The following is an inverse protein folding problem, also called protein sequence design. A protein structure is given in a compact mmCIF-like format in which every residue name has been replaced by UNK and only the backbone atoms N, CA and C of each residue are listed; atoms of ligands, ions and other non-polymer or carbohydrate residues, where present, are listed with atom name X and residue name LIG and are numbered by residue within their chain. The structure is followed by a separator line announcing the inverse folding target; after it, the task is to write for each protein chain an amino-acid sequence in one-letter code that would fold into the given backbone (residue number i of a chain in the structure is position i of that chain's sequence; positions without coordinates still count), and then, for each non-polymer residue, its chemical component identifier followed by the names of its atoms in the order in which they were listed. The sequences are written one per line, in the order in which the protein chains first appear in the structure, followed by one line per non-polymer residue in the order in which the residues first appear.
data_IF_580943805252
#
_entry.id   IF_580943805252
#
_cell.length_a   1.000
_cell.length_b   1.000
_cell.length_c   1.000
_cell.angle_alpha   90.00
_cell.angle_beta   90.00
_cell.angle_gamma   90.00
#
_symmetry.space_group_name_H-M   'P 1'
#
loop_
_entity.id
_entity.type
_entity.pdbx_description
1 polymer ?
#
# COMPACT_ATOMS: atom_id res chain seq x y z
N UNK A 1 -2.18 -1.56 0.50
CA UNK A 1 -1.67 -1.28 2.30
C UNK A 1 -0.96 -0.08 1.92
N UNK A 2 -1.38 1.37 1.95
CA UNK A 2 -0.38 2.61 2.09
C UNK A 2 -1.85 3.38 2.74
N UNK A 3 -0.65 4.63 3.45
CA UNK A 3 -1.84 5.99 3.81
C UNK A 3 -1.64 6.96 3.45
N UNK A 4 -2.34 7.40 1.94
CA UNK A 4 -2.05 9.00 1.13
C UNK A 4 -2.15 9.56 2.11
N UNK A 5 -1.23 10.45 2.28
CA UNK A 5 -1.02 11.95 2.64
C UNK A 5 -1.41 12.91 1.99
N UNK A 6 -2.26 14.02 1.57
CA UNK A 6 -2.68 15.51 1.03
C UNK A 6 -1.60 16.43 1.80
N UNK A 7 -0.79 16.66 0.34
CA UNK A 7 0.00 17.79 1.03
C UNK A 7 -0.30 19.21 0.57
N UNK A 8 -0.47 20.17 1.03
CA UNK A 8 -0.60 21.60 0.23
C UNK A 8 0.50 22.36 0.94
N UNK A 9 1.37 22.52 -0.02
CA UNK A 9 3.06 23.47 -0.24
C UNK A 9 2.51 25.12 -0.61
N UNK A 10 3.39 26.07 -0.33
CA UNK A 10 3.26 27.08 -0.92
C UNK A 10 4.68 27.22 -1.95
N UNK A 11 4.92 26.41 -2.97
CA UNK A 11 5.83 26.50 -3.35
C UNK A 11 5.71 26.40 -4.61
N UNK A 12 5.96 27.37 -5.53
CA UNK A 12 5.74 27.98 -7.43
C UNK A 12 6.80 26.79 -8.04
N UNK A 13 7.20 25.64 -7.40
CA UNK A 13 7.98 25.26 -8.56
C UNK A 13 7.22 23.74 -9.17
N UNK A 14 6.92 23.00 -8.10
CA UNK A 14 6.00 21.51 -7.52
C UNK A 14 4.37 21.78 -8.10
N UNK A 15 3.71 22.96 -7.85
CA UNK A 15 2.07 23.54 -7.98
C UNK A 15 1.57 22.72 -7.79
N UNK A 16 0.81 22.25 -7.05
CA UNK A 16 -0.50 22.01 -6.50
C UNK A 16 -0.41 20.45 -5.31
N UNK A 17 -1.31 20.29 -5.20
CA UNK A 17 -1.73 19.31 -4.48
C UNK A 17 -0.57 18.15 -4.91
N UNK A 18 0.18 17.34 -3.65
CA UNK A 18 0.75 15.93 -3.58
C UNK A 18 0.26 14.98 -2.98
N UNK A 19 0.55 13.61 -3.52
CA UNK A 19 0.15 12.56 -2.29
C UNK A 19 1.33 12.02 -1.96
N UNK A 20 1.28 11.81 -0.80
CA UNK A 20 2.17 10.53 0.11
C UNK A 20 1.80 9.41 0.22
N UNK A 21 2.12 8.44 -0.31
CA UNK A 21 1.75 6.96 0.19
C UNK A 21 3.00 6.52 1.00
N UNK A 22 2.12 6.24 2.48
CA UNK A 22 3.09 5.92 3.55
C UNK A 22 3.01 4.20 4.02
N UNK A 23 4.18 3.85 3.94
CA UNK A 23 4.32 2.20 4.15
C UNK A 23 4.16 2.21 6.01
N UNK A 24 3.47 2.10 6.41
CA UNK A 24 3.33 1.77 7.69
C UNK A 24 2.43 0.52 8.54
N UNK A 25 2.83 -0.21 9.56
CA UNK A 25 2.29 -1.28 10.04
C UNK A 25 1.07 -0.97 10.49
N UNK A 26 0.72 0.28 10.74
CA UNK A 26 -0.02 1.20 11.78
C UNK A 26 -1.57 0.80 11.55
N UNK A 27 -1.51 1.29 10.27
CA UNK A 27 -2.61 1.43 9.45
C UNK A 27 -2.66 0.67 8.17
N UNK A 28 -2.46 -0.59 8.16
CA UNK A 28 -2.94 -1.62 7.35
C UNK A 28 -3.79 -2.60 7.75
N UNK A 29 -5.32 -2.56 7.16
CA UNK A 29 -5.84 -3.38 8.24
C UNK A 29 -6.07 -4.90 7.57
N UNK A 30 -5.47 -5.07 6.24
CA UNK A 30 -5.42 -6.24 4.98
C UNK A 30 -3.98 -7.22 5.17
N UNK A 31 -3.16 -6.03 5.58
CA UNK A 31 -1.47 -7.06 5.78
C UNK A 31 -2.01 -7.22 7.37
N UNK A 32 -2.56 -6.43 8.57
CA UNK A 32 -2.48 -6.90 10.07
C UNK A 32 -3.82 -8.36 10.32
N UNK A 33 -4.65 -8.35 9.26
CA UNK A 33 -5.60 -9.66 9.48
C UNK A 33 -4.44 -10.62 8.59
N UNK A 34 -3.81 -11.03 7.65
CA UNK A 34 -2.65 -11.30 7.06
C UNK A 34 -1.79 -11.98 8.19
N UNK A 35 -1.46 -11.10 8.74
CA UNK A 35 -0.31 -11.67 10.20
C UNK A 35 -1.01 -11.65 11.28
N UNK A 36 -2.64 -11.94 11.48
CA UNK A 36 -3.62 -11.86 12.27
C UNK A 36 -3.25 -10.87 13.40
N UNK A 37 -2.67 -9.80 13.21
CA UNK A 37 -2.35 -8.93 14.16
C UNK A 37 -4.17 -8.02 14.60
N UNK A 38 -4.46 -7.95 15.55
CA UNK A 38 -5.64 -7.34 15.79
C UNK A 38 -5.65 -5.82 15.63
N UNK A 39 -6.19 -5.02 15.40
CA UNK A 39 -6.42 -3.67 15.27
C UNK A 39 -5.55 -2.99 16.14
N UNK A 40 -4.82 -1.45 15.01
CA UNK A 40 -4.01 -0.99 15.99
C UNK A 40 -4.21 -0.04 17.16
N UNK A 41 -3.60 -0.43 18.64
CA UNK A 41 -3.78 0.55 19.42
C UNK A 41 -2.20 1.12 20.29
N UNK A 42 -2.63 1.71 21.46
CA UNK A 42 -1.74 2.51 21.81
C UNK A 42 -1.00 1.33 22.64
N UNK A 43 -1.76 0.42 23.47
CA UNK A 43 -1.32 -1.27 24.31
C UNK A 43 -0.32 -1.89 22.95
N UNK A 44 -0.49 -1.89 21.94
CA UNK A 44 -0.21 -3.08 21.50
C UNK A 44 1.26 -2.09 20.96
N UNK A 45 1.37 -0.44 20.56
CA UNK A 45 2.59 0.16 20.16
C UNK A 45 3.34 -0.12 21.31
N UNK A 46 3.01 0.06 22.67
CA UNK A 46 3.88 -0.07 23.43
C UNK A 46 4.52 -1.45 23.65
N UNK A 47 3.84 -2.37 23.24
CA UNK A 47 4.42 -3.66 23.83
C UNK A 47 5.46 -3.32 23.03
N UNK A 48 5.33 -3.55 21.61
CA UNK A 48 6.11 -3.85 20.18
C UNK A 48 7.75 -2.92 20.51
N UNK A 49 7.44 -1.52 21.30
CA UNK A 49 8.30 -0.62 21.57
C UNK A 49 9.59 -1.19 22.09
N UNK A 50 8.89 -1.77 23.50
CA UNK A 50 9.55 -1.63 24.88
C UNK A 50 10.23 -3.32 24.42
N UNK A 51 9.53 -4.17 23.81
CA UNK A 51 10.51 -5.46 23.53
C UNK A 51 11.03 -6.04 22.43
N UNK A 52 11.08 -4.81 21.26
CA UNK A 52 11.26 -5.25 20.05
C UNK A 52 10.65 -6.54 19.58
N UNK A 53 11.14 -7.38 18.64
CA UNK A 53 10.65 -8.47 17.83
C UNK A 53 10.84 -9.74 19.16
N UNK A 54 11.07 -9.84 20.73
CA UNK A 54 10.60 -10.49 21.27
C UNK A 54 9.88 -10.71 22.16
N UNK A 55 9.52 -12.20 22.58
CA UNK A 55 7.96 -12.19 22.95
C UNK A 55 7.37 -11.34 24.04
N UNK A 56 6.92 -10.70 23.74
CA UNK A 56 5.93 -10.43 25.22
C UNK A 56 5.18 -11.44 25.60
N UNK A 57 5.57 -12.16 27.10
CA UNK A 57 3.86 -12.93 27.49
C UNK A 57 2.93 -11.46 27.75
N UNK A 58 1.60 -12.30 27.02
CA UNK A 58 1.03 -11.27 28.12
C UNK A 58 0.66 -11.43 29.83
N UNK A 59 1.32 -10.33 30.49
CA UNK A 59 0.57 -11.03 31.82
C UNK A 59 -0.14 -12.19 32.70
N UNK A 60 1.16 -13.36 32.95
CA UNK A 60 0.52 -14.29 33.19
C UNK A 60 -0.31 -15.44 32.83
N UNK A 61 0.06 -16.01 31.52
CA UNK A 61 -0.37 -16.76 30.60
C UNK A 61 0.79 -18.02 30.70
N UNK A 62 1.18 -19.24 30.44
CA UNK A 62 2.72 -19.81 30.23
C UNK A 62 2.28 -19.64 28.36
N UNK A 63 3.24 -20.57 27.50
CA UNK A 63 3.17 -20.41 25.99
C UNK A 63 2.80 -21.36 26.30
N UNK A 64 1.24 -20.64 25.57
CA UNK A 64 0.74 -21.90 24.46
C UNK A 64 1.36 -22.32 23.54
N UNK A 65 1.28 -23.20 22.94
CA UNK A 65 2.58 -24.04 22.28
C UNK A 65 3.53 -22.97 21.21
N UNK A 66 4.72 -23.39 21.24
CA UNK A 66 6.06 -23.15 21.16
C UNK A 66 5.79 -22.63 19.45
N UNK A 67 4.19 -22.95 18.73
CA UNK A 67 4.40 -22.70 17.17
C UNK A 67 3.72 -21.72 17.24
N UNK A 68 2.91 -20.85 17.97
CA UNK A 68 1.86 -19.82 18.13
C UNK A 68 3.21 -18.10 18.24
N UNK A 69 3.21 -17.76 17.36
CA UNK A 69 3.87 -16.45 17.45
C UNK A 69 3.25 -15.45 18.54
N UNK A 70 4.35 -14.94 18.81
CA UNK A 70 3.92 -14.03 19.98
C UNK A 70 3.64 -12.63 19.35
N UNK A 71 2.55 -11.67 19.89
CA UNK A 71 2.04 -10.60 18.96
C UNK A 71 3.20 -9.21 18.38
N UNK A 72 4.34 -9.38 19.32
CA UNK A 72 5.91 -8.52 18.90
C UNK A 72 6.26 -9.15 17.93
N UNK A 73 6.16 -10.48 17.72
CA UNK A 73 6.78 -11.15 16.45
C UNK A 73 6.41 -10.66 15.42
N UNK A 74 4.84 -11.01 15.34
CA UNK A 74 3.81 -10.60 14.29
C UNK A 74 3.76 -9.36 13.56
N UNK A 75 3.81 -8.17 14.29
CA UNK A 75 3.90 -6.54 14.26
C UNK A 75 5.44 -6.57 13.81
N UNK A 76 6.31 -7.42 14.08
CA UNK A 76 7.78 -7.00 13.48
C UNK A 76 7.44 -8.02 11.72
N UNK A 77 6.87 -8.77 11.72
CA UNK A 77 6.71 -9.98 10.64
C UNK A 77 5.91 -8.61 9.08
N UNK A 78 5.05 -7.68 10.01
CA UNK A 78 4.05 -6.99 10.17
C UNK A 78 5.07 -5.71 8.93
N UNK A 79 6.02 -5.19 10.25
CA UNK A 79 7.07 -4.56 9.76
C UNK A 79 7.88 -4.77 9.10
N UNK A 80 8.20 -6.02 8.78
CA UNK A 80 9.40 -6.47 7.64
C UNK A 80 8.40 -6.53 6.16
N UNK A 81 6.94 -7.04 6.07
CA UNK A 81 6.38 -6.86 4.92
C UNK A 81 5.96 -5.77 4.42
N UNK A 82 5.82 -4.62 5.19
CA UNK A 82 5.51 -3.34 4.73
C UNK A 82 7.08 -2.91 4.08
N UNK A 83 7.83 -3.19 4.68
CA UNK A 83 9.42 -2.71 4.38
C UNK A 83 9.70 -3.20 2.97
N UNK A 84 9.42 -4.53 2.72
CA UNK A 84 9.29 -5.09 1.94
C UNK A 84 8.58 -4.63 0.37
N UNK A 85 7.27 -4.52 0.80
CA UNK A 85 6.08 -3.56 0.06
C UNK A 85 6.92 -2.40 -0.59
N UNK A 86 7.47 -1.51 0.39
CA UNK A 86 8.02 -0.15 0.08
C UNK A 86 9.20 -0.57 -1.17
N UNK A 87 9.89 -1.50 -1.02
CA UNK A 87 11.11 -1.73 -1.64
C UNK A 87 11.03 -2.09 -2.91
N UNK A 88 10.06 -2.94 -2.79
CA UNK A 88 9.49 -3.67 -4.35
C UNK A 88 8.49 -2.76 -5.15
N UNK A 89 7.67 -1.67 -4.54
CA UNK A 89 7.03 -0.45 -5.07
C UNK A 89 8.21 0.58 -5.96
N UNK A 90 9.00 0.86 -4.94
CA UNK A 90 9.90 1.84 -5.58
C UNK A 90 11.04 1.38 -6.49
N UNK A 91 10.96 0.27 -6.36
CA UNK A 91 11.94 -0.81 -7.82
C UNK A 91 10.96 -1.16 -8.86
N UNK A 92 9.76 -1.04 -8.49
CA UNK A 92 8.85 -1.01 -9.87
C UNK A 92 8.90 0.28 -10.54
N UNK A 93 8.45 1.58 -9.94
CA UNK A 93 8.43 2.61 -10.51
C UNK A 93 9.82 2.96 -11.38
N UNK A 94 10.50 2.31 -10.76
CA UNK A 94 12.62 2.28 -11.73
C UNK A 94 12.10 1.61 -12.90
N UNK A 95 11.93 0.91 -13.14
CA UNK A 95 11.80 -0.43 -13.75
C UNK A 95 11.20 0.49 -14.70
N UNK A 96 9.95 0.52 -14.12
CA UNK A 96 8.52 1.37 -15.06
C UNK A 96 8.32 2.66 -15.34
N UNK A 97 9.76 3.46 -15.22
CA UNK A 97 9.86 4.41 -15.46
C UNK A 97 9.36 5.18 -16.83
N UNK A 98 9.29 4.41 -17.62
CA UNK A 98 8.64 4.92 -19.37
C UNK A 98 7.32 4.83 -19.12
N UNK A 99 6.84 4.15 -18.06
CA UNK A 99 5.30 4.14 -18.19
C UNK A 99 4.75 4.95 -17.22
N UNK A 100 5.72 5.82 -16.12
CA UNK A 100 5.01 7.37 -15.19
C UNK A 100 4.59 8.19 -16.37
N UNK A 101 3.32 8.58 -16.00
CA UNK A 101 3.10 10.08 -15.74
C UNK A 101 1.77 9.42 -17.10
N UNK A 102 1.66 8.22 -17.66
CA UNK A 102 0.77 7.64 -18.63
C UNK A 102 0.17 6.23 -18.57
N UNK A 103 0.43 5.49 -17.76
CA UNK A 103 -0.17 4.43 -17.32
C UNK A 103 0.00 4.23 -15.75
N UNK A 104 0.80 4.69 -14.72
CA UNK A 104 1.04 5.01 -13.91
C UNK A 104 1.29 6.03 -13.57
N UNK A 105 1.19 6.36 -11.74
CA UNK A 105 1.74 7.93 -11.57
C UNK A 105 2.92 8.05 -11.32
N UNK A 106 3.49 9.50 -11.69
CA UNK A 106 4.51 9.76 -11.75
C UNK A 106 5.09 9.62 -10.11
N UNK A 107 6.28 9.32 -9.71
CA UNK A 107 7.01 9.34 -8.98
C UNK A 107 8.13 10.45 -8.37
N UNK A 108 8.03 10.89 -7.45
CA UNK A 108 8.81 12.68 -7.58
C UNK A 108 9.41 12.76 -6.64
N UNK A 109 9.38 11.38 -5.51
CA UNK A 109 10.78 11.20 -4.69
C UNK A 109 10.07 10.57 -3.32
N UNK A 110 10.85 10.53 -2.79
CA UNK A 110 10.58 9.41 -1.36
C UNK A 110 10.51 10.59 -0.13
N UNK A 111 9.51 9.75 1.11
CA UNK A 111 9.52 10.50 1.71
C UNK A 111 10.03 9.61 3.13
N UNK A 112 10.19 9.91 4.64
CA UNK A 112 10.33 9.13 5.27
C UNK A 112 10.07 10.25 6.65
N UNK A 113 8.80 9.09 6.97
CA UNK A 113 8.55 9.93 8.63
C UNK A 113 9.37 9.70 9.62
N UNK A 114 10.16 9.87 10.49
CA UNK A 114 10.84 9.83 11.69
C UNK A 114 10.41 9.68 12.74
N UNK A 115 10.20 9.18 14.06
CA UNK A 115 9.61 9.23 14.84
C UNK A 115 10.44 8.84 15.97
N UNK A 116 10.66 9.37 17.35
CA UNK A 116 11.37 9.50 18.49
C UNK A 116 10.70 8.95 19.49
N UNK A 117 10.81 7.99 20.74
CA UNK A 117 9.90 8.02 21.68
C UNK A 117 10.93 7.56 23.06
N UNK A 118 10.96 8.27 24.09
CA UNK A 118 11.82 7.89 25.19
C UNK A 118 11.00 6.76 25.84
N UNK A 119 11.66 5.69 26.27
CA UNK A 119 10.98 4.40 26.71
C UNK A 119 11.34 4.70 28.52
N UNK A 120 10.32 4.32 29.32
CA UNK A 120 10.80 4.01 30.46
C UNK A 120 12.34 4.08 31.15
N UNK A 121 12.97 3.50 30.36
CA UNK A 121 14.51 3.22 31.08
C UNK A 121 15.12 4.28 30.47
N UNK A 122 14.90 5.56 30.16
CA UNK A 122 15.40 6.82 29.87
C UNK A 122 16.20 6.38 28.01
N UNK A 123 16.17 5.68 27.57
CA UNK A 123 16.57 5.36 26.14
C UNK A 123 15.56 5.73 24.85
N UNK A 124 15.73 6.47 24.34
CA UNK A 124 15.67 6.89 22.73
C UNK A 124 15.39 5.84 21.89
N UNK A 125 13.96 5.76 21.54
CA UNK A 125 13.95 4.80 20.66
C UNK A 125 13.43 5.29 19.52
N UNK A 126 14.27 5.55 18.26
CA UNK A 126 13.43 5.93 17.05
C UNK A 126 13.50 4.56 15.69
N UNK A 127 12.46 5.67 15.20
CA UNK A 127 11.71 4.09 14.37
C UNK A 127 11.40 5.64 12.94
N UNK A 128 11.31 4.74 11.56
CA UNK A 128 10.77 5.62 10.87
C UNK A 128 10.10 4.85 9.97
N UNK A 129 8.83 5.37 8.93
CA UNK A 129 8.24 4.51 8.11
C UNK A 129 8.10 5.13 6.91
N UNK A 130 8.83 4.73 6.02
CA UNK A 130 9.32 5.34 4.23
C UNK A 130 7.89 5.43 3.59
N UNK A 131 8.04 6.62 2.66
CA UNK A 131 6.70 7.04 1.70
C UNK A 131 7.16 7.12 0.38
N UNK A 132 6.21 7.60 -0.42
CA UNK A 132 6.36 7.54 -1.74
C UNK A 132 5.72 8.91 -2.09
N UNK A 133 6.44 9.66 -2.99
CA UNK A 133 5.54 10.97 -3.39
C UNK A 133 5.20 11.07 -4.59
N UNK A 134 3.89 10.79 -4.54
CA UNK A 134 3.18 10.66 -6.36
C UNK A 134 2.72 12.16 -6.70
N UNK A 135 2.48 12.23 -8.04
CA UNK A 135 1.65 13.33 -8.50
C UNK A 135 0.04 12.27 -8.45
N UNK A 136 -0.50 13.35 -7.89
CA UNK A 136 -2.49 12.89 -8.02
C UNK A 136 -2.72 12.15 -9.05
N UNK A 137 -3.65 11.40 -9.03
CA UNK A 137 -4.30 11.31 -10.26
C UNK A 137 -5.82 11.50 -9.66
N UNK A 138 -5.83 12.36 -10.85
CA UNK A 138 -7.86 13.23 -11.00
C UNK A 138 -8.44 11.89 -11.43
N UNK A 139 -8.97 10.96 -10.79
CA UNK A 139 -9.91 9.93 -11.85
C UNK A 139 -10.90 9.43 -10.91
N UNK A 140 -11.79 8.49 -11.50
CA UNK A 140 -12.46 7.69 -10.80
C UNK A 140 -12.46 5.92 -10.71
N UNK A 141 -12.56 5.34 -9.53
CA UNK A 141 -11.63 4.10 -9.43
C UNK A 141 -13.17 3.49 -10.18
N UNK A 142 -12.19 2.01 -10.81
CA UNK A 142 -13.31 1.53 -11.91
C UNK A 142 -13.75 0.79 -10.79
N UNK A 143 -14.11 0.45 -9.77
CA UNK A 143 -15.64 -0.29 -9.42
C UNK A 143 -16.36 0.87 -9.00
N UNK A 144 -16.15 2.00 -8.74
CA UNK A 144 -17.21 2.89 -8.84
C UNK A 144 -17.73 3.87 -9.96
N UNK A 145 -17.36 2.75 -11.00
CA UNK A 145 -17.94 3.48 -12.71
C UNK A 145 -19.55 2.71 -12.69
N UNK A 146 -20.67 3.14 -12.01
CA UNK A 146 -22.05 2.92 -12.21
C UNK A 146 -22.49 2.99 -13.35
N UNK A 147 -21.87 3.28 -14.85
CA UNK A 147 -22.33 3.52 -15.87
C UNK A 147 -21.18 3.62 -17.31
N UNK A 148 -20.93 2.74 -18.14
CA UNK A 148 -20.11 2.80 -19.29
C UNK A 148 -20.72 2.22 -19.84
N UNK A 149 -20.63 3.33 -21.32
CA UNK A 149 -21.03 2.95 -22.58
C UNK A 149 -20.05 1.49 -23.37
N UNK A 150 -21.02 0.80 -23.92
CA UNK A 150 -19.94 -0.86 -24.37
C UNK A 150 -19.23 -0.30 -24.97
N UNK A 151 -19.03 0.45 -25.81
CA UNK A 151 -18.12 1.32 -26.60
C UNK A 151 -16.92 1.29 -25.37
N UNK A 152 -17.08 2.38 -25.00
CA UNK A 152 -16.02 2.81 -23.68
C UNK A 152 -15.02 1.58 -23.10
N UNK A 153 -16.17 0.23 -22.97
CA UNK A 153 -15.72 -0.82 -21.99
C UNK A 153 -14.12 -1.22 -23.25
N UNK A 154 -14.50 -1.62 -24.75
CA UNK A 154 -13.42 -1.93 -25.35
C UNK A 154 -11.92 -1.46 -25.11
N UNK A 155 -12.03 0.10 -24.91
CA UNK A 155 -10.71 1.12 -24.66
C UNK A 155 -10.19 0.62 -23.50
N UNK A 156 -11.00 0.41 -22.18
CA UNK A 156 -10.39 -0.28 -20.67
C UNK A 156 -10.05 -1.10 -21.03
N UNK A 157 -10.59 -2.13 -21.75
CA UNK A 157 -10.40 -3.58 -21.52
C UNK A 157 -8.51 -3.64 -22.69
N UNK A 158 -8.62 -2.70 -23.19
CA UNK A 158 -7.30 -2.53 -24.56
C UNK A 158 -6.17 -1.98 -23.39
N UNK A 159 -6.51 -1.08 -22.72
CA UNK A 159 -5.38 -0.32 -21.84
C UNK A 159 -4.90 -1.31 -21.12
N UNK A 160 -6.00 -2.19 -20.26
CA UNK A 160 -5.98 -2.99 -19.39
C UNK A 160 -5.08 -4.17 -20.11
N UNK A 161 -4.93 -4.64 -21.12
CA UNK A 161 -4.32 -5.74 -22.14
C UNK A 161 -3.15 -5.39 -21.68
N UNK A 162 -2.56 -4.30 -22.64
CA UNK A 162 -1.37 -3.20 -22.94
C UNK A 162 -0.57 -3.26 -21.77
N UNK A 163 -1.66 -2.61 -20.61
CA UNK A 163 -0.40 -2.75 -19.00
C UNK A 163 -0.18 -3.94 -18.79
N UNK A 164 -1.11 -5.21 -18.91
CA UNK A 164 -0.41 -6.37 -18.48
C UNK A 164 0.43 -6.64 -19.07
N UNK A 165 0.50 -6.88 -20.57
CA UNK A 165 1.46 -7.15 -21.72
C UNK A 165 2.89 -6.56 -21.26
N UNK A 166 3.02 -5.25 -20.98
CA UNK A 166 4.24 -4.68 -20.40
C UNK A 166 4.44 -4.85 -19.06
N UNK A 167 3.83 -5.29 -18.10
CA UNK A 167 4.41 -5.71 -17.32
C UNK A 167 4.89 -7.85 -17.44
N UNK A 168 4.22 -8.14 -18.26
CA UNK A 168 5.01 -9.15 -18.57
C UNK A 168 6.06 -9.30 -19.01
N UNK A 169 6.42 -8.39 -19.93
CA UNK A 169 7.90 -8.22 -20.97
C UNK A 169 8.64 -8.01 -19.87
N UNK A 170 8.74 -7.13 -18.86
CA UNK A 170 9.63 -6.92 -17.64
C UNK A 170 9.41 -7.88 -16.39
N UNK A 171 9.10 -9.13 -16.48
CA UNK A 171 9.04 -9.70 -15.85
C UNK A 171 7.91 -9.42 -14.58
N UNK A 172 7.46 -8.68 -14.36
CA UNK A 172 6.66 -7.60 -13.29
C UNK A 172 4.84 -8.13 -13.28
N UNK A 173 4.92 -9.85 -13.51
CA UNK A 173 3.50 -10.33 -13.73
C UNK A 173 2.43 -10.44 -12.36
N UNK A 174 3.41 -9.86 -11.22
CA UNK A 174 3.18 -10.50 -9.78
C UNK A 174 2.34 -8.88 -9.60
N UNK A 175 2.34 -8.56 -10.14
CA UNK A 175 1.92 -6.81 -9.79
C UNK A 175 0.29 -6.78 -9.74
N UNK A 176 -0.16 -6.25 -8.81
CA UNK A 176 -1.82 -6.54 -8.68
C UNK A 176 -2.43 -5.71 -9.35
N UNK A 177 -3.24 -6.18 -10.93
CA UNK A 177 -4.12 -5.54 -12.07
C UNK A 177 -5.27 -5.71 -11.92
N UNK A 178 -6.02 -5.85 -10.41
CA UNK A 178 -7.26 -6.44 -9.56
C UNK A 178 -8.20 -5.11 -9.99
N UNK A 179 -9.69 -5.03 -10.25
CA UNK A 179 -10.28 -3.57 -10.38
C UNK A 179 -10.28 -2.76 -9.44
N UNK A 180 -9.85 -2.96 -8.10
CA UNK A 180 -9.77 -1.89 -7.06
C UNK A 180 -8.29 -1.07 -6.93
N UNK A 181 -7.39 -1.64 -7.83
CA UNK A 181 -6.13 -0.81 -8.62
C UNK A 181 -6.22 0.11 -9.61
N UNK A 182 -6.96 -0.16 -9.96
CA UNK A 182 -7.56 0.47 -11.52
C UNK A 182 -8.11 1.83 -11.18
N UNK A 183 -7.65 3.05 -11.75
CA UNK A 183 -7.99 4.73 -11.90
C UNK A 183 -8.58 4.72 -13.17
N UNK A 184 -9.59 5.32 -13.67
CA UNK A 184 -9.96 5.90 -15.46
C UNK A 184 -9.51 7.34 -14.63
N UNK A 185 -8.91 7.83 -15.21
CA UNK A 185 -8.55 9.23 -15.29
C UNK A 185 -8.74 10.38 -16.61
N UNK A 186 -9.54 11.17 -16.35
CA UNK A 186 -10.34 11.97 -17.85
C UNK A 186 -8.76 12.49 -18.73
N UNK A 187 -9.16 12.52 -19.75
CA UNK A 187 -7.96 13.12 -20.50
C UNK A 187 -8.52 14.14 -21.64
N UNK A 188 -7.45 15.04 -21.73
CA UNK A 188 -7.52 15.97 -22.62
C UNK A 188 -6.34 16.59 -23.39
N UNK A 189 -6.32 16.83 -24.95
CA UNK A 189 -7.39 16.63 -26.19
C UNK A 189 -7.30 15.75 -26.85
N UNK A 190 -6.86 14.34 -27.01
CA UNK A 190 -6.71 13.62 -27.95
C UNK A 190 -7.13 12.10 -27.99
N UNK A 191 -7.52 11.86 -26.26
CA UNK A 191 -8.36 10.89 -26.26
C UNK A 191 -9.30 10.80 -24.81
N UNK A 192 -10.40 10.01 -25.04
CA UNK A 192 -11.52 10.07 -23.71
C UNK A 192 -11.43 9.81 -22.47
N UNK A 193 -10.80 9.41 -22.02
CA UNK A 193 -9.84 8.70 -20.70
C UNK A 193 -8.63 7.64 -21.10
N UNK A 194 -7.83 7.31 -19.74
CA UNK A 194 -6.76 6.57 -19.57
C UNK A 194 -6.42 6.02 -18.37
N UNK A 195 -6.65 4.41 -18.50
CA UNK A 195 -6.55 3.47 -17.67
C UNK A 195 -5.44 3.13 -17.13
N UNK A 196 -5.39 3.76 -15.71
CA UNK A 196 -4.00 4.07 -15.02
C UNK A 196 -3.68 3.29 -13.61
N UNK A 197 -2.91 2.37 -13.48
CA UNK A 197 -2.76 1.31 -12.26
C UNK A 197 -2.56 2.67 -11.27
N UNK A 198 -3.15 2.63 -10.06
CA UNK A 198 -2.92 3.27 -8.65
C UNK A 198 -2.00 2.90 -8.03
N UNK A 199 -1.24 1.38 -8.08
CA UNK A 199 -0.57 1.21 -7.09
C UNK A 199 0.58 0.09 -7.88
N UNK A 200 1.84 -0.51 -7.38
CA UNK A 200 2.39 -1.49 -7.76
C UNK A 200 2.71 -2.47 -6.76
N UNK A 201 1.96 -2.39 -5.79
CA UNK A 201 2.32 -3.16 -4.88
C UNK A 201 1.91 -5.06 -5.61
N UNK A 202 2.36 -6.02 -5.12
CA UNK A 202 2.15 -6.94 -5.39
C UNK A 202 0.83 -7.74 -5.20
N UNK A 203 0.38 -8.54 -5.86
CA UNK A 203 -0.62 -9.42 -5.62
C UNK A 203 -0.74 -10.78 -4.77
N UNK A 204 -0.92 -10.29 -3.29
CA UNK A 204 -0.61 -11.07 -2.55
C UNK A 204 -1.93 -12.02 -1.98
N UNK A 205 -2.69 -12.15 -2.83
CA UNK A 205 -3.70 -13.13 -2.76
C UNK A 205 -5.32 -12.50 -1.98
N UNK A 206 -6.63 -13.25 -2.03
CA UNK A 206 -7.37 -12.43 -1.86
C UNK A 206 -7.37 -11.80 -0.08
N UNK A 207 -6.54 -11.07 0.47
CA UNK A 207 -6.11 -10.66 1.51
C UNK A 207 -8.05 -9.52 1.90
N UNK A 208 -8.93 -8.79 1.24
CA UNK A 208 -9.22 -8.32 1.23
C UNK A 208 -10.98 -8.56 0.97
N UNK A 209 -11.22 -10.00 0.68
CA UNK A 209 -12.48 -10.57 1.14
C UNK A 209 -12.80 -10.31 2.37
N UNK A 210 -13.48 -8.89 2.41
CA UNK A 210 -14.09 -8.74 3.90
C UNK A 210 -15.55 -8.88 3.46
N UNK A 211 -15.51 -10.60 2.69
CA UNK A 211 -16.51 -11.06 2.70
C UNK A 211 -16.89 -12.69 2.86
N UNK A 212 -16.58 -12.65 4.20
CA UNK A 212 -16.74 -14.34 4.70
C UNK A 212 -18.48 -14.81 4.32
N UNK A 213 -18.31 -15.45 2.99
CA UNK A 213 -19.07 -16.45 2.28
C UNK A 213 -19.43 -17.59 3.32
N UNK A 214 -19.50 -17.71 3.98
CA UNK A 214 -20.06 -18.30 5.14
C UNK A 214 -21.68 -19.47 4.43
N UNK A 215 -21.22 -20.45 3.07
CA UNK A 215 -22.14 -20.95 2.80
C UNK A 215 -22.30 -22.23 4.26
N UNK A 216 -23.65 -21.19 4.44
CA UNK A 216 -23.94 -22.90 5.53
C UNK A 216 -25.29 -23.15 4.27
N UNK A 217 -24.87 -24.59 3.76
CA UNK A 217 -25.73 -24.92 3.23
C UNK A 217 -26.06 -26.35 4.33
#
# INVERSE_FOLDING_TARGET
CAVTVQLEGPLGTLGGTLHIRMFDRRFTKGMRLRHGCPNWCYAIESGYRQHGPLPVTPYGQPPEDPNVRSLNQREDDTQKAMTHSYRTELQAYDTLSELQAGHIPKLLGTATMAWQVMNEMGRTIIGSCPGLILVPLDGMPLLKMNYILKRTWQFIFWDLVNIRQILQSRGLYTIDTTPRNIIIVPCHPWGLFKVVLHSLQLNDGPGETGASTTNTG
#
